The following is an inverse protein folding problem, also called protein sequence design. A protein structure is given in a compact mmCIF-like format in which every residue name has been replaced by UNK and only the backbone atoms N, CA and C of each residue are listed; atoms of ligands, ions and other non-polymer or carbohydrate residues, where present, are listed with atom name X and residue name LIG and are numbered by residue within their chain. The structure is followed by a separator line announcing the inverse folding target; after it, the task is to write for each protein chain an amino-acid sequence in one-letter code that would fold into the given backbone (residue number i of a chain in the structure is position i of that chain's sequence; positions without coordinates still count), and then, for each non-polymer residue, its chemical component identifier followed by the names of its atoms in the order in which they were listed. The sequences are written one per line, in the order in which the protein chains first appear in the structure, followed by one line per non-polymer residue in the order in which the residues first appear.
data_IF_987431772489
#
_entry.id   IF_987431772489
#
_cell.length_a   1.000
_cell.length_b   1.000
_cell.length_c   1.000
_cell.angle_alpha   90.00
_cell.angle_beta   90.00
_cell.angle_gamma   90.00
#
_symmetry.space_group_name_H-M   'P 1'
#
loop_
_entity.id
_entity.type
_entity.pdbx_description
1 polymer ?
#
# COMPACT_ATOMS: atom_id res chain seq x y z
N UNK A 1 -14.39 3.61 0.83
CA UNK A 1 -14.69 3.74 -0.37
C UNK A 1 -16.03 4.23 -0.22
N UNK A 2 -16.09 6.00 -0.75
CA UNK A 2 -17.56 6.39 -0.98
C UNK A 2 -18.74 5.73 -1.94
N UNK A 3 -18.77 4.57 -2.36
CA UNK A 3 -19.83 3.92 -3.09
C UNK A 3 -19.59 2.26 -2.73
N UNK A 4 -21.16 2.32 -2.63
CA UNK A 4 -21.81 1.03 -1.86
C UNK A 4 -21.39 -0.51 -3.13
N UNK A 5 -21.58 -0.39 -4.64
CA UNK A 5 -22.35 -0.94 -5.33
C UNK A 5 -21.37 -2.06 -5.70
N UNK A 6 -20.67 -3.10 -5.50
CA UNK A 6 -19.99 -4.39 -5.25
C UNK A 6 -19.07 -4.21 -6.60
N UNK A 7 -20.16 -4.48 -7.51
CA UNK A 7 -19.88 -4.44 -9.25
C UNK A 7 -18.57 -3.02 -9.42
N UNK A 8 -19.13 -2.21 -8.67
CA UNK A 8 -18.07 -0.65 -8.93
C UNK A 8 -17.22 -1.15 -8.63
N UNK A 9 -16.67 -1.40 -6.95
CA UNK A 9 -15.92 -1.63 -6.04
C UNK A 9 -14.60 -2.91 -6.41
N UNK A 10 -15.50 -3.73 -7.20
CA UNK A 10 -14.63 -4.18 -8.24
C UNK A 10 -13.66 -4.03 -9.39
N UNK A 11 -14.58 -2.95 -10.17
CA UNK A 11 -14.09 -2.40 -11.31
C UNK A 11 -12.88 -1.78 -10.81
N UNK A 12 -13.02 -0.65 -9.81
CA UNK A 12 -11.94 0.04 -9.07
C UNK A 12 -10.37 -0.47 -8.64
N UNK A 13 -11.11 -1.40 -8.00
CA UNK A 13 -9.72 -2.81 -7.49
C UNK A 13 -9.31 -3.16 -8.51
N UNK A 14 -9.77 -3.70 -9.77
CA UNK A 14 -9.09 -3.65 -10.79
C UNK A 14 -8.57 -3.18 -11.81
N UNK A 15 -8.60 -2.05 -11.33
CA UNK A 15 -7.97 -0.54 -12.14
C UNK A 15 -7.15 -0.44 -11.86
N UNK A 16 -6.72 -0.02 -10.35
CA UNK A 16 -6.15 -0.13 -9.54
C UNK A 16 -4.81 -1.23 -9.65
N UNK A 17 -5.34 -2.29 -9.88
CA UNK A 17 -4.16 -3.02 -10.29
C UNK A 17 -3.45 -2.90 -11.65
N UNK A 18 -4.37 -2.82 -12.76
CA UNK A 18 -3.87 -2.16 -13.94
C UNK A 18 -2.78 -1.48 -13.87
N UNK A 19 -3.00 0.18 -13.22
CA UNK A 19 -2.47 1.18 -12.47
C UNK A 19 -1.00 0.66 -11.92
N UNK A 20 -0.78 -0.84 -11.12
CA UNK A 20 0.03 -0.78 -10.37
C UNK A 20 0.64 -1.02 -11.76
N UNK A 21 0.75 -1.62 -12.94
CA UNK A 21 1.58 -2.34 -13.50
C UNK A 21 1.97 -1.24 -14.81
N UNK A 22 0.88 -0.33 -14.85
CA UNK A 22 1.17 0.79 -16.04
C UNK A 22 2.10 2.02 -14.98
N UNK A 23 1.62 2.29 -13.97
CA UNK A 23 2.75 3.23 -13.74
C UNK A 23 3.17 2.58 -12.41
N UNK A 24 4.15 1.69 -12.10
CA UNK A 24 4.48 1.14 -11.30
C UNK A 24 3.63 0.92 -10.15
N UNK A 25 4.59 -0.02 -8.71
CA UNK A 25 3.88 -0.49 -7.89
C UNK A 25 4.01 0.86 -6.94
N UNK A 26 5.14 1.44 -6.66
CA UNK A 26 5.53 2.75 -5.94
C UNK A 26 4.70 3.83 -5.57
N UNK A 27 3.88 3.99 -6.58
CA UNK A 27 2.93 5.15 -7.07
C UNK A 27 1.55 4.52 -6.52
N UNK A 28 1.04 3.37 -6.67
CA UNK A 28 -0.09 3.16 -6.33
C UNK A 28 -0.12 2.94 -4.65
N UNK A 29 1.25 2.57 -3.88
CA UNK A 29 1.38 2.32 -2.41
C UNK A 29 1.60 3.74 -1.97
N UNK A 30 2.24 4.74 -2.51
CA UNK A 30 2.10 5.96 -2.34
C UNK A 30 0.71 6.49 -1.94
N UNK A 31 -0.45 6.23 -2.64
CA UNK A 31 -1.71 6.23 -2.30
C UNK A 31 -2.55 5.46 -1.25
N UNK A 32 -2.52 4.25 -1.63
CA UNK A 32 -2.63 3.28 0.14
C UNK A 32 -2.07 3.66 0.94
N UNK A 33 -1.15 4.08 1.06
CA UNK A 33 -0.43 4.11 2.75
C UNK A 33 -1.44 5.40 3.28
N UNK A 34 -1.82 6.20 2.77
CA UNK A 34 -2.68 7.01 3.99
C UNK A 34 -4.18 7.03 3.98
N UNK A 35 -4.41 5.92 3.92
CA UNK A 35 -5.96 5.17 3.81
C UNK A 35 -5.62 3.55 4.91
N UNK A 36 -4.44 3.23 4.76
CA UNK A 36 -4.27 1.82 5.26
C UNK A 36 -4.72 1.80 6.81
N UNK A 37 -4.18 2.89 7.93
CA UNK A 37 -4.68 2.76 9.13
C UNK A 37 -5.43 3.89 9.33
N UNK A 38 -6.44 4.27 8.01
CA UNK A 38 -7.41 5.33 8.38
C UNK A 38 -8.17 4.84 9.40
N UNK A 39 -9.01 5.84 10.73
CA UNK A 39 -9.86 5.22 11.62
C UNK A 39 -10.99 4.62 10.98
N UNK A 40 -11.64 5.04 9.96
CA UNK A 40 -13.02 4.85 9.90
C UNK A 40 -13.12 3.40 8.77
N UNK A 41 -13.61 2.25 9.49
CA UNK A 41 -13.63 1.13 8.58
C UNK A 41 -14.19 1.00 7.24
N UNK A 42 -15.06 1.84 7.15
CA UNK A 42 -15.22 1.79 5.35
C UNK A 42 -14.18 2.46 4.25
N UNK A 43 -13.09 3.26 5.27
CA UNK A 43 -11.99 3.56 4.02
C UNK A 43 -10.59 2.56 4.41
N UNK A 44 -10.33 1.82 5.53
CA UNK A 44 -9.66 0.33 5.31
C UNK A 44 -9.74 -0.34 4.89
N UNK A 45 -10.90 -0.78 4.53
CA UNK A 45 -11.52 -2.50 4.02
C UNK A 45 -10.75 -2.45 2.74
N UNK A 46 -11.51 -1.36 1.93
CA UNK A 46 -11.22 -1.40 0.30
C UNK A 46 -9.82 -1.33 -0.02
N UNK A 47 -9.11 -0.41 1.22
CA UNK A 47 -7.50 0.07 0.63
C UNK A 47 -6.78 -1.39 1.25
N UNK A 48 -7.09 -1.79 1.96
CA UNK A 48 -6.08 -3.03 2.17
C UNK A 48 -6.35 -4.63 1.36
N UNK A 49 -7.60 -4.23 0.68
CA UNK A 49 -7.98 -4.80 -0.33
C UNK A 49 -6.71 -4.51 -1.52
N UNK A 50 -6.96 -3.10 -2.08
CA UNK A 50 -6.10 -3.20 -2.80
C UNK A 50 -4.59 -2.93 -2.69
N UNK A 51 -3.86 -3.20 -1.57
CA UNK A 51 -2.45 -3.68 -1.18
C UNK A 51 -2.20 -4.77 -1.22
N UNK A 52 -3.11 -5.83 -0.59
CA UNK A 52 -2.64 -6.93 -0.77
C UNK A 52 -2.76 -7.45 -2.15
N UNK A 53 -3.38 -6.53 -3.46
CA UNK A 53 -3.11 -7.21 -4.51
C UNK A 53 -1.57 -6.62 -4.68
N UNK A 54 -1.37 -5.89 -4.96
CA UNK A 54 0.19 -4.81 -4.87
C UNK A 54 1.07 -5.94 -4.27
N UNK A 55 0.73 -6.19 -3.04
CA UNK A 55 1.73 -7.04 -2.51
C UNK A 55 2.25 -8.74 -3.69
N UNK A 56 1.22 -9.23 -3.81
CA UNK A 56 0.71 -10.50 -4.25
C UNK A 56 1.62 -10.33 -6.11
N UNK A 57 1.33 -9.05 -6.68
CA UNK A 57 2.08 -8.84 -7.93
C UNK A 57 3.16 -8.32 -8.18
N UNK A 58 3.46 -7.82 -6.90
CA UNK A 58 5.20 -7.09 -6.73
C UNK A 58 5.41 -6.86 -5.96
N UNK A 59 5.66 -8.01 -4.90
CA UNK A 59 6.47 -7.66 -3.51
C UNK A 59 8.18 -6.92 -3.14
N UNK A 60 8.42 -7.45 -4.49
CA UNK A 60 9.87 -7.33 -4.32
C UNK A 60 10.22 -5.70 -4.46
N UNK A 61 9.60 -5.16 -5.78
CA UNK A 61 9.56 -3.68 -6.09
C UNK A 61 9.05 -2.61 -5.02
N UNK A 62 8.32 -3.18 -3.97
CA UNK A 62 7.07 -2.61 -3.14
C UNK A 62 8.10 -2.49 -1.63
N UNK A 63 9.82 -3.12 -2.31
CA UNK A 63 10.42 -2.71 -0.81
C UNK A 63 11.29 -1.58 -0.57
N UNK A 64 11.73 -1.31 -2.29
CA UNK A 64 12.07 0.42 -2.12
C UNK A 64 11.45 1.62 -1.92
N UNK A 65 9.81 1.36 -1.99
CA UNK A 65 8.52 2.04 -1.77
C UNK A 65 8.18 2.21 -0.07
N UNK A 66 8.76 1.15 0.78
CA UNK A 66 7.95 1.20 2.22
C UNK A 66 8.59 2.82 3.15
N UNK A 67 7.76 3.69 3.45
CA UNK A 67 7.94 4.94 4.16
C UNK A 67 8.98 4.43 5.31
N UNK A 68 10.02 4.91 6.02
CA UNK A 68 10.79 4.63 7.19
C UNK A 68 9.31 4.67 8.37
N UNK A 69 9.40 4.31 9.16
CA UNK A 69 8.98 4.29 10.14
C UNK A 69 9.91 4.44 11.67
N UNK A 70 9.77 4.95 12.66
CA UNK A 70 10.72 5.36 13.81
C UNK A 70 10.45 4.56 14.50
N UNK A 71 12.10 3.76 15.24
CA UNK A 71 11.59 3.14 16.27
C UNK A 71 10.81 3.43 17.59
N UNK A 72 10.18 2.76 18.82
CA UNK A 72 9.63 2.83 19.74
C UNK A 72 10.38 1.91 21.00
N UNK A 73 10.29 2.75 21.96
CA UNK A 73 11.01 1.98 23.12
C UNK A 73 10.55 0.58 23.04
N UNK A 74 9.89 0.12 22.49
CA UNK A 74 9.46 -1.26 22.59
C UNK A 74 10.22 -1.97 21.44
N UNK A 75 9.72 -1.36 19.99
CA UNK A 75 10.21 -2.36 19.12
C UNK A 75 11.00 -1.60 17.81
N UNK A 76 11.89 -2.23 17.24
CA UNK A 76 12.65 -1.55 16.37
C UNK A 76 12.02 -1.93 14.93
N UNK A 77 11.75 -1.02 14.12
CA UNK A 77 10.86 -0.64 12.84
C UNK A 77 11.95 -0.15 11.50
N UNK A 78 13.27 0.56 11.89
CA UNK A 78 13.95 0.87 11.38
C UNK A 78 14.95 -0.41 10.29
N UNK A 79 15.11 0.06 8.86
CA UNK A 79 15.80 -1.08 8.11
C UNK A 79 17.28 -0.40 8.26
N UNK A 80 18.10 -0.70 9.00
CA UNK A 80 19.35 0.10 9.05
C UNK A 80 20.46 -0.04 8.29
N UNK A 81 20.22 -1.82 7.08
CA UNK A 81 21.06 -2.23 5.91
C UNK A 81 20.37 -1.55 4.38
N UNK A 82 19.82 -0.07 4.92
CA UNK A 82 19.64 0.81 4.03
C UNK A 82 19.73 1.89 3.79
N UNK A 83 20.88 1.82 5.07
CA UNK A 83 21.24 3.40 5.53
C UNK A 83 22.48 3.47 5.21
N UNK A 84 23.37 2.29 4.70
CA UNK A 84 25.06 2.30 4.24
C UNK A 84 24.86 2.94 3.38
N UNK A 85 26.32 3.87 3.56
CA UNK A 85 27.24 4.47 2.51
C UNK A 85 28.08 4.36 2.44
N UNK A 86 29.19 3.68 1.29
CA UNK A 86 30.40 3.63 1.09
C UNK A 86 31.24 4.69 1.03
#
# INVERSE_FOLDING_TARGET
MLENSPHVIQRFVFACDALRVSLGPIKVLQYCLQALWHPARKVREPTWKVFNNLILGSQDAVVAGYPRIQNTDRNLYTRYELDYIL
#
